data_IF_399414023244
#
_entry.id   IF_399414023244
#
_cell.length_a   1.000
_cell.length_b   1.000
_cell.length_c   1.000
_cell.angle_alpha   90.00
_cell.angle_beta   90.00
_cell.angle_gamma   90.00
#
_symmetry.space_group_name_H-M   'P 1'
#
loop_
_entity.id
_entity.type
_entity.pdbx_description
1 polymer ?
#
# COMPACT_ATOMS: atom_id res chain seq x y z
N UNK A 1 -19.87 28.11 -47.52
CA UNK A 1 -19.06 27.45 -46.72
C UNK A 1 -20.51 26.76 -45.85
N UNK A 2 -20.78 25.59 -45.85
CA UNK A 2 -22.29 25.15 -45.42
C UNK A 2 -21.59 24.89 -43.81
N UNK A 3 -22.66 25.52 -43.03
CA UNK A 3 -22.39 25.24 -41.44
C UNK A 3 -22.73 24.06 -40.76
N UNK A 4 -22.99 22.76 -41.81
CA UNK A 4 -22.99 21.85 -41.20
C UNK A 4 -21.45 20.86 -41.38
N UNK A 5 -20.60 21.38 -41.73
CA UNK A 5 -19.39 20.71 -42.03
C UNK A 5 -18.63 21.48 -40.61
N UNK A 6 -18.86 22.56 -40.29
CA UNK A 6 -17.73 22.90 -39.12
C UNK A 6 -18.36 22.39 -37.41
N UNK A 7 -19.80 21.70 -37.41
CA UNK A 7 -19.92 21.20 -36.45
C UNK A 7 -19.27 20.01 -36.34
N UNK A 8 -18.92 18.97 -37.58
CA UNK A 8 -18.24 17.59 -37.10
C UNK A 8 -16.90 17.84 -36.67
N UNK A 9 -16.21 18.99 -37.30
CA UNK A 9 -14.85 19.03 -36.92
C UNK A 9 -14.51 19.75 -35.34
N UNK A 10 -15.89 19.98 -34.61
CA UNK A 10 -15.84 20.33 -33.16
C UNK A 10 -15.78 19.18 -32.62
N UNK A 11 -16.77 18.18 -33.16
CA UNK A 11 -17.41 17.31 -32.29
C UNK A 11 -15.63 16.33 -32.16
N UNK A 12 -15.55 15.75 -32.96
CA UNK A 12 -13.50 15.38 -33.12
C UNK A 12 -12.01 15.51 -32.25
N UNK A 13 -12.44 17.01 -31.96
CA UNK A 13 -11.45 17.78 -31.13
C UNK A 13 -11.94 17.45 -29.48
N UNK A 14 -12.99 17.09 -29.66
CA UNK A 14 -13.88 17.05 -27.74
C UNK A 14 -13.72 15.61 -27.41
N UNK A 15 -13.01 14.34 -28.65
CA UNK A 15 -12.76 13.30 -28.00
C UNK A 15 -11.53 12.98 -27.89
N UNK A 16 -10.07 13.94 -27.77
CA UNK A 16 -8.87 14.08 -27.49
C UNK A 16 -8.65 14.10 -26.14
N UNK A 17 -9.68 13.26 -25.02
CA UNK A 17 -9.60 13.05 -23.72
C UNK A 17 -8.38 12.83 -22.96
N UNK A 18 -7.51 13.80 -22.66
CA UNK A 18 -6.28 13.88 -22.23
C UNK A 18 -6.23 12.92 -21.11
N UNK A 19 -5.47 11.61 -21.48
CA UNK A 19 -5.78 10.56 -20.18
C UNK A 19 -4.54 10.83 -19.24
N UNK A 20 -4.67 11.21 -18.36
CA UNK A 20 -3.76 11.24 -17.11
C UNK A 20 -3.48 10.08 -16.79
N UNK A 21 -1.77 10.05 -17.29
CA UNK A 21 -1.10 8.84 -16.90
C UNK A 21 -0.87 9.42 -15.34
N UNK A 22 -1.25 7.98 -15.04
CA UNK A 22 -0.97 7.43 -13.58
C UNK A 22 0.11 6.92 -13.19
N UNK A 23 1.01 7.42 -12.42
CA UNK A 23 2.36 7.29 -12.42
C UNK A 23 2.81 5.69 -11.15
N UNK A 24 2.58 4.92 -11.36
CA UNK A 24 2.98 4.10 -10.38
C UNK A 24 4.09 4.11 -9.77
N UNK A 25 4.09 4.56 -8.56
CA UNK A 25 5.09 5.18 -7.54
C UNK A 25 5.48 3.58 -6.68
N UNK A 26 4.94 2.82 -6.76
CA UNK A 26 5.39 1.01 -6.06
C UNK A 26 4.28 0.39 -7.05
N UNK A 27 4.32 -0.70 -7.02
CA UNK A 27 3.66 -2.40 -6.99
C UNK A 27 4.40 -3.60 -6.89
N UNK A 28 4.30 -4.40 -5.78
CA UNK A 28 4.64 -5.97 -5.50
C UNK A 28 3.81 -6.38 -5.51
N UNK A 29 4.23 -7.47 -5.72
CA UNK A 29 3.37 -8.54 -5.56
C UNK A 29 3.73 -9.99 -5.25
N UNK A 30 5.09 -9.47 -4.71
CA UNK A 30 6.21 -10.56 -3.73
C UNK A 30 6.80 -11.44 -4.30
N UNK A 31 5.96 -11.88 -5.93
CA UNK A 31 6.54 -13.30 -6.53
C UNK A 31 7.77 -13.16 -6.82
N UNK A 32 8.30 -12.22 -6.70
CA UNK A 32 9.53 -11.63 -7.55
C UNK A 32 11.15 -12.23 -6.79
N UNK A 33 10.50 -12.21 -5.01
CA UNK A 33 11.45 -12.50 -3.95
C UNK A 33 12.07 -13.75 -4.24
N UNK A 34 13.00 -14.43 -4.01
CA UNK A 34 13.53 -15.99 -4.12
C UNK A 34 13.83 -16.37 -2.74
N UNK A 35 13.59 -15.56 -1.88
CA UNK A 35 14.26 -15.93 -0.69
C UNK A 35 13.03 -14.98 0.36
N UNK A 36 13.60 -14.94 1.59
CA UNK A 36 13.36 -13.60 2.74
C UNK A 36 14.26 -12.86 3.03
N UNK A 37 15.91 -13.43 2.20
CA UNK A 37 16.67 -12.57 2.24
C UNK A 37 16.40 -11.18 1.21
N UNK A 38 16.06 -11.74 0.18
CA UNK A 38 15.80 -10.81 -1.09
C UNK A 38 14.36 -10.31 -1.01
N UNK A 39 13.77 -10.71 -0.54
CA UNK A 39 12.41 -9.64 0.47
C UNK A 39 12.96 -8.40 1.16
N UNK A 40 13.47 -8.81 2.64
CA UNK A 40 14.40 -8.21 3.28
C UNK A 40 14.95 -7.34 2.65
N UNK A 41 15.75 -7.44 1.59
CA UNK A 41 16.68 -6.26 1.58
C UNK A 41 15.93 -4.69 0.23
N UNK A 42 14.77 -5.25 0.19
CA UNK A 42 13.86 -4.68 -0.54
C UNK A 42 12.89 -4.15 0.42
N UNK A 43 11.86 -4.56 0.89
CA UNK A 43 11.11 -4.28 2.48
C UNK A 43 12.41 -4.43 3.65
N UNK A 44 13.01 -3.50 3.99
CA UNK A 44 13.62 -3.05 4.76
C UNK A 44 12.99 -3.89 6.67
N UNK A 45 13.12 -4.59 7.42
CA UNK A 45 12.97 -4.82 8.46
C UNK A 45 12.67 -3.28 9.27
N UNK A 46 11.78 -2.78 10.27
CA UNK A 46 11.44 -1.92 10.93
C UNK A 46 11.15 -1.73 12.61
N UNK A 47 10.71 -3.18 13.10
CA UNK A 47 10.67 -3.52 14.42
C UNK A 47 11.64 -3.38 15.25
N UNK A 48 11.14 -3.03 16.75
CA UNK A 48 12.28 -3.40 17.61
C UNK A 48 11.84 -4.76 18.61
N UNK A 49 10.87 -5.22 18.59
CA UNK A 49 10.45 -6.72 19.31
C UNK A 49 10.68 -7.78 18.23
N UNK A 50 11.51 -8.90 18.21
CA UNK A 50 11.43 -9.73 17.52
C UNK A 50 10.41 -10.72 17.55
N UNK A 51 10.17 -11.29 16.35
CA UNK A 51 10.55 -11.60 15.33
C UNK A 51 9.99 -9.93 14.82
N UNK A 52 11.25 -9.45 13.97
CA UNK A 52 11.87 -8.58 13.58
C UNK A 52 10.89 -7.73 12.10
N UNK A 53 11.12 -8.87 11.37
CA UNK A 53 10.12 -9.24 10.31
C UNK A 53 9.09 -9.78 9.58
N UNK A 54 8.33 -9.87 8.75
CA UNK A 54 7.44 -10.07 8.44
C UNK A 54 8.26 -11.48 7.70
N UNK A 55 7.40 -12.38 7.21
CA UNK A 55 7.81 -13.97 6.99
C UNK A 55 7.11 -13.92 5.20
N UNK A 56 8.00 -14.11 4.18
CA UNK A 56 7.84 -14.54 2.85
C UNK A 56 7.29 -16.13 2.54
N UNK A 57 5.68 -16.05 1.92
CA UNK A 57 5.03 -17.15 2.72
C UNK A 57 4.94 -17.60 1.27
N UNK A 58 4.37 -18.92 1.30
CA UNK A 58 3.53 -19.26 0.06
C UNK A 58 2.15 -20.03 0.65
N UNK A 59 1.96 -19.32 1.58
CA UNK A 59 0.82 -20.55 2.45
C UNK A 59 -0.83 -19.84 1.50
N UNK A 60 -0.89 -18.12 1.63
CA UNK A 60 -1.92 -17.53 1.41
C UNK A 60 -1.16 -16.85 0.15
N UNK A 61 -1.48 -16.24 -0.74
CA UNK A 61 -1.45 -15.45 -2.07
C UNK A 61 -2.35 -15.13 -3.17
N UNK A 62 -2.06 -13.64 -3.30
CA UNK A 62 -3.16 -13.47 -4.58
C UNK A 62 -2.90 -13.89 -5.51
N UNK A 63 -1.02 -13.22 -6.05
CA UNK A 63 -0.67 -13.82 -7.10
C UNK A 63 0.21 -15.15 -6.58
N UNK A 64 0.67 -16.09 -7.26
CA UNK A 64 1.53 -17.21 -7.02
C UNK A 64 3.04 -16.72 -7.19
N UNK A 65 3.86 -16.84 -6.53
CA UNK A 65 4.01 -17.69 -5.53
C UNK A 65 3.56 -17.46 -3.95
N UNK A 66 4.17 -16.29 -3.99
CA UNK A 66 4.49 -15.65 -2.68
C UNK A 66 3.44 -14.52 -2.07
N UNK A 67 3.68 -14.45 -0.44
CA UNK A 67 2.92 -13.14 0.42
C UNK A 67 3.78 -13.18 1.09
N UNK A 68 3.23 -12.11 1.86
CA UNK A 68 3.75 -11.39 3.28
C UNK A 68 2.80 -11.96 4.66
N UNK A 69 3.29 -12.57 5.41
CA UNK A 69 2.49 -13.25 6.81
C UNK A 69 3.86 -12.57 7.68
N UNK A 70 2.74 -11.98 8.23
CA UNK A 70 2.96 -11.18 9.82
C UNK A 70 2.15 -12.97 10.40
N UNK A 71 3.06 -13.26 11.16
CA UNK A 71 2.79 -14.26 11.68
C UNK A 71 2.15 -13.34 13.34
N UNK A 72 0.57 -13.41 13.32
CA UNK A 72 -0.40 -12.41 14.66
C UNK A 72 0.49 -12.96 15.80
N UNK A 73 1.08 -11.82 16.21
CA UNK A 73 1.41 -11.86 17.45
C UNK A 73 0.96 -11.49 18.87
N UNK A 74 1.45 -11.21 19.91
CA UNK A 74 0.47 -11.04 20.92
C UNK A 74 1.25 -9.28 21.82
N UNK A 75 2.29 -9.20 21.13
CA UNK A 75 3.12 -7.59 21.27
C UNK A 75 3.19 -6.83 19.99
N UNK A 76 2.48 -5.39 20.00
CA UNK A 76 2.82 -4.63 18.70
C UNK A 76 4.38 -4.34 18.81
N UNK A 77 4.40 -3.95 17.11
CA UNK A 77 6.23 -3.89 17.01
C UNK A 77 6.78 -4.92 16.75
N UNK A 78 5.85 -5.97 16.67
CA UNK A 78 6.96 -7.38 15.71
C UNK A 78 6.00 -7.38 14.40
N UNK A 79 7.50 -7.98 13.42
CA UNK A 79 6.92 -8.16 12.06
C UNK A 79 6.85 -7.52 11.27
N UNK A 80 7.05 -6.27 11.06
CA UNK A 80 7.40 -5.09 10.47
C UNK A 80 8.02 -4.97 9.33
N UNK A 81 7.59 -4.93 8.35
CA UNK A 81 8.81 -4.49 7.07
C UNK A 81 8.32 -3.11 6.53
N UNK A 82 9.45 -2.02 5.86
CA UNK A 82 9.00 -0.72 4.91
C UNK A 82 10.21 -1.40 3.93
N UNK A 83 8.77 -0.39 2.56
CA UNK A 83 9.85 -0.29 2.01
C UNK A 83 9.61 1.48 1.24
N UNK A 84 10.46 2.11 0.90
CA UNK A 84 10.82 3.38 0.84
C UNK A 84 11.33 3.95 -0.46
N UNK A 85 10.37 4.43 -1.01
CA UNK A 85 10.12 5.32 -2.46
C UNK A 85 10.32 6.39 -2.27
N UNK A 86 11.14 7.39 -3.52
CA UNK A 86 11.37 8.85 -3.68
C UNK A 86 9.86 9.51 -3.50
N UNK A 87 9.76 10.79 -3.32
CA UNK A 87 8.91 11.69 -2.74
C UNK A 87 8.29 11.53 -4.47
N UNK A 88 7.18 11.87 -5.09
CA UNK A 88 6.43 12.19 -6.01
C UNK A 88 6.38 13.70 -5.84
N UNK A 89 6.80 14.46 -7.16
CA UNK A 89 6.53 16.11 -7.23
C UNK A 89 5.60 16.76 -6.87
N UNK A 90 5.81 17.98 -7.18
CA UNK A 90 4.78 19.12 -6.74
C UNK A 90 3.10 18.11 -7.34
N UNK A 91 2.14 17.76 -5.99
CA UNK A 91 0.70 17.76 -6.67
C UNK A 91 -0.05 18.58 -6.72
N UNK A 92 -0.80 18.91 -7.62
CA UNK A 92 -1.47 20.16 -7.96
C UNK A 92 -3.52 19.09 -7.18
N UNK A 93 -4.04 20.50 -6.83
CA UNK A 93 -5.15 20.01 -5.98
C UNK A 93 -6.27 19.10 -6.73
N UNK A 94 -6.17 18.36 -7.96
CA UNK A 94 -6.16 17.78 -9.08
C UNK A 94 -5.53 16.41 -8.64
N UNK A 95 -4.57 16.00 -7.76
CA UNK A 95 -3.80 14.84 -7.90
C UNK A 95 -4.70 14.10 -7.14
N UNK A 96 -4.72 13.20 -7.74
CA UNK A 96 -5.27 11.53 -6.66
C UNK A 96 -4.34 10.73 -6.35
N UNK A 97 -4.19 10.42 -5.18
CA UNK A 97 -3.28 9.29 -5.07
C UNK A 97 -4.15 7.88 -4.75
N UNK A 98 -3.88 7.22 -5.46
CA UNK A 98 -4.44 5.78 -4.96
C UNK A 98 -3.64 4.88 -4.68
N UNK A 99 -3.87 4.03 -3.58
CA UNK A 99 -3.72 3.57 -2.40
C UNK A 99 -4.34 1.84 -2.21
N UNK A 100 -3.83 0.70 -2.59
CA UNK A 100 -4.80 -0.10 -2.82
C UNK A 100 -3.58 -2.02 -1.83
N UNK A 101 -3.97 -2.48 -1.53
CA UNK A 101 -3.63 -3.85 -1.04
C UNK A 101 -4.36 -5.19 -0.96
N UNK A 102 -4.16 -6.02 -1.42
CA UNK A 102 -5.32 -7.76 -0.81
C UNK A 102 -4.81 -7.84 0.75
N UNK A 103 -5.77 -8.43 1.30
CA UNK A 103 -5.45 -8.46 2.55
C UNK A 103 -6.34 -9.60 2.88
N UNK A 104 -5.60 -10.82 3.73
CA UNK A 104 -5.83 -12.33 3.90
C UNK A 104 -6.26 -12.07 5.66
N UNK A 105 -7.49 -12.02 6.02
CA UNK A 105 -7.06 -12.87 7.95
C UNK A 105 -7.99 -13.82 8.00
N UNK A 106 -7.07 -14.78 7.90
CA UNK A 106 -7.93 -16.49 8.48
C UNK A 106 -8.26 -16.38 10.07
N UNK A 107 -8.05 -15.26 10.94
CA UNK A 107 -8.79 -15.59 12.00
C UNK A 107 -8.62 -14.07 12.67
N UNK A 108 -9.75 -13.49 12.26
CA UNK A 108 -9.79 -11.97 12.72
C UNK A 108 -10.38 -11.79 14.08
N UNK A 109 -11.28 -12.60 14.35
CA UNK A 109 -11.24 -12.84 15.79
C UNK A 109 -10.59 -12.92 16.75
N UNK A 110 -9.05 -14.02 16.62
CA UNK A 110 -8.22 -14.01 17.48
C UNK A 110 -7.52 -13.29 17.60
N UNK A 111 -6.71 -12.72 16.53
CA UNK A 111 -5.54 -11.76 16.63
C UNK A 111 -6.24 -10.00 16.30
N UNK A 112 -6.76 -9.17 16.91
CA UNK A 112 -7.18 -7.94 17.04
C UNK A 112 -6.36 -6.99 16.50
N UNK A 113 -5.13 -7.04 17.33
CA UNK A 113 -4.03 -6.72 16.72
C UNK A 113 -2.84 -6.29 15.15
N UNK A 114 -3.58 -5.51 14.46
CA UNK A 114 -2.58 -5.01 13.54
C UNK A 114 -2.71 -5.58 12.31
N UNK A 115 -3.13 -5.76 11.70
CA UNK A 115 -3.03 -6.41 10.31
C UNK A 115 -3.89 -5.19 9.58
N UNK A 116 -2.94 -4.40 9.21
CA UNK A 116 -2.61 -3.14 8.29
C UNK A 116 -1.64 -2.74 7.64
N UNK A 117 -1.70 -2.18 6.32
CA UNK A 117 -1.02 -1.28 5.64
C UNK A 117 -0.92 -0.04 5.53
N UNK A 118 -0.03 0.74 5.99
CA UNK A 118 0.22 2.32 5.72
C UNK A 118 1.10 2.97 5.14
N UNK A 119 0.12 3.74 4.29
CA UNK A 119 1.48 4.85 3.40
C UNK A 119 1.73 5.87 4.78
N UNK A 120 2.84 6.45 4.30
CA UNK A 120 2.84 7.63 5.41
C UNK A 120 4.33 8.24 4.81
N UNK A 121 4.02 9.66 5.11
CA UNK A 121 5.22 10.28 4.59
C UNK A 121 5.82 10.68 5.74
N UNK A 122 7.00 10.57 5.77
CA UNK A 122 8.26 9.96 6.97
C UNK A 122 8.42 8.83 7.83
N UNK A 123 9.56 8.84 9.03
CA UNK A 123 9.63 7.30 9.47
C UNK A 123 8.65 7.54 10.35
N UNK A 124 7.76 6.36 10.41
CA UNK A 124 6.95 5.82 11.65
C UNK A 124 7.99 5.41 12.58
N UNK A 125 7.83 4.85 13.84
CA UNK A 125 6.86 5.45 14.78
C UNK A 125 6.39 7.14 15.10
N UNK A 126 8.01 7.79 14.76
CA UNK A 126 8.40 8.99 15.19
C UNK A 126 8.18 10.17 14.36
N UNK A 127 7.90 9.94 13.15
CA UNK A 127 7.49 10.94 12.20
C UNK A 127 5.92 11.78 12.76
N UNK A 128 5.44 12.81 12.49
CA UNK A 128 4.12 13.62 12.37
C UNK A 128 3.62 13.60 10.80
N UNK A 129 4.19 13.59 9.61
CA UNK A 129 3.49 13.12 8.85
C UNK A 129 2.20 12.47 8.27
N UNK A 130 1.99 12.70 7.16
CA UNK A 130 0.15 12.43 6.67
C UNK A 130 0.30 10.66 7.20
N UNK A 131 -0.58 9.83 7.22
CA UNK A 131 -0.90 8.75 7.37
C UNK A 131 -1.82 8.44 6.83
N UNK A 132 -2.08 7.28 5.97
CA UNK A 132 -3.13 6.87 5.03
C UNK A 132 -2.90 5.54 5.35
N UNK A 133 -3.51 4.53 6.60
CA UNK A 133 -3.72 3.26 6.97
C UNK A 133 -5.32 2.85 6.94
N UNK A 134 -5.03 2.06 5.93
CA UNK A 134 -5.83 0.75 5.32
C UNK A 134 -5.45 -0.74 5.91
N UNK A 135 -6.84 -1.38 6.52
CA UNK A 135 -6.68 -2.64 6.67
C UNK A 135 -7.70 -3.06 8.30
N UNK A 136 -7.43 -3.94 9.44
CA UNK A 136 -8.18 -4.08 10.28
C UNK A 136 -6.89 -3.19 11.83
N UNK A 137 -7.13 -1.91 11.73
CA UNK A 137 -6.28 -1.57 12.72
C UNK A 137 -7.18 -0.35 12.86
N UNK A 138 -7.93 -0.47 13.96
CA UNK A 138 -9.01 0.23 14.81
C UNK A 138 -8.26 -0.46 16.09
N UNK A 139 -7.71 0.45 17.06
CA UNK A 139 -7.44 0.48 18.48
C UNK A 139 -8.27 -0.43 19.06
N UNK A 140 -7.70 -1.16 19.98
CA UNK A 140 -8.28 -1.29 20.96
C UNK A 140 -9.14 -0.48 21.68
N UNK A 141 -10.40 -0.72 21.97
CA UNK A 141 -11.32 -0.03 22.44
C UNK A 141 -10.47 0.58 23.63
N UNK A 142 -10.24 1.92 23.32
CA UNK A 142 -9.79 2.97 24.95
C UNK A 142 -11.10 2.29 25.82
N UNK A 143 -10.19 1.98 27.27
CA UNK A 143 -10.81 1.46 27.90
C UNK A 143 -12.07 2.64 28.43
N UNK A 144 -13.72 2.14 28.22
CA UNK A 144 -14.44 3.47 28.97
C UNK A 144 -14.00 3.86 29.92
N UNK A 145 -13.48 5.13 29.69
CA UNK A 145 -13.75 5.94 31.36
C UNK A 145 -15.28 6.08 31.76
#
# INVERSE_FOLDING_TARGET
>A
MNTKSLLAVAVLACLSLSKANATVVVSDNFDSYANQAAFQATWVPIGTVAPLSAELSIAQANSSPNSVRVPGTATSNQSRNRLTFAETGSLSTLSLITWSFDFYDSAPAANPQRNFSNLQDTTAPGGTGQLIAMGFNNNQLGSAI
#
